data_IF_856131557180
#
_entry.id   IF_856131557180
#
_cell.length_a   1.000
_cell.length_b   1.000
_cell.length_c   1.000
_cell.angle_alpha   90.00
_cell.angle_beta   90.00
_cell.angle_gamma   90.00
#
_symmetry.space_group_name_H-M   'P 1'
#
loop_
_entity.id
_entity.type
_entity.pdbx_description
1 polymer ?
#
# COMPACT_ATOMS: atom_id res chain seq x y z
N UNK A 1 4.75 -8.40 -0.06
CA UNK A 1 4.74 -6.88 -1.06
C UNK A 1 4.40 -5.88 0.14
N UNK A 2 3.57 -5.97 1.03
CA UNK A 2 3.44 -4.65 1.57
C UNK A 2 4.85 -4.00 2.65
N UNK A 3 5.42 -5.15 3.03
CA UNK A 3 6.74 -5.08 3.77
C UNK A 3 7.64 -3.90 2.26
N UNK A 4 7.93 -4.22 0.96
CA UNK A 4 8.56 -3.75 0.36
C UNK A 4 8.04 -2.59 0.21
N UNK A 5 6.36 -2.15 0.09
CA UNK A 5 6.79 -0.94 -0.29
C UNK A 5 6.72 -0.21 0.99
N UNK A 6 6.79 -0.52 2.30
CA UNK A 6 7.24 0.75 3.24
C UNK A 6 8.93 0.53 3.29
N UNK A 7 9.70 -0.60 2.91
CA UNK A 7 11.53 -0.28 2.76
C UNK A 7 11.42 0.28 1.35
N UNK A 8 10.15 0.57 0.17
CA UNK A 8 10.82 1.59 -0.28
C UNK A 8 10.26 3.11 -0.07
N UNK A 9 9.54 3.17 0.65
CA UNK A 9 8.42 4.46 1.10
C UNK A 9 9.52 4.71 2.17
N UNK A 10 10.46 4.10 2.88
CA UNK A 10 11.61 4.36 4.27
C UNK A 10 13.23 4.88 2.82
N UNK A 11 13.43 4.27 1.74
CA UNK A 11 14.33 4.58 1.32
C UNK A 11 14.20 6.42 0.24
N UNK A 12 12.91 6.24 0.29
CA UNK A 12 12.32 7.30 -0.55
C UNK A 12 12.42 8.58 0.40
N UNK A 13 11.92 8.40 2.06
CA UNK A 13 12.25 9.32 2.78
C UNK A 13 14.06 9.58 3.19
N UNK A 14 14.60 8.63 3.01
CA UNK A 14 16.35 9.09 3.27
C UNK A 14 16.48 10.11 2.05
N UNK A 15 16.15 9.21 0.56
CA UNK A 15 16.45 10.30 -0.30
C UNK A 15 16.27 11.79 -0.38
N UNK A 16 14.85 11.83 0.00
CA UNK A 16 14.31 13.43 0.66
C UNK A 16 15.31 13.95 1.69
N UNK A 17 16.10 13.12 2.56
CA UNK A 17 16.62 13.69 3.30
C UNK A 17 15.47 14.12 4.80
N UNK A 18 14.34 13.00 5.11
CA UNK A 18 13.67 13.51 6.38
C UNK A 18 14.41 12.01 7.42
N UNK A 19 14.05 12.50 8.70
CA UNK A 19 14.55 11.74 9.41
C UNK A 19 13.63 10.05 9.83
N UNK A 20 14.58 9.31 9.79
CA UNK A 20 13.44 7.75 9.35
C UNK A 20 13.28 6.86 10.68
N UNK A 21 13.78 7.87 11.66
CA UNK A 21 13.66 7.47 13.40
C UNK A 21 12.10 8.38 13.77
N UNK A 22 11.58 9.50 12.61
CA UNK A 22 10.96 10.40 13.04
C UNK A 22 9.90 9.91 12.14
N UNK A 23 9.43 9.38 11.01
CA UNK A 23 8.49 9.29 10.40
C UNK A 23 7.35 8.04 10.66
N UNK A 24 5.95 9.15 10.39
CA UNK A 24 4.75 8.24 10.89
C UNK A 24 4.30 8.13 9.30
N UNK A 25 3.54 6.69 9.62
CA UNK A 25 2.01 6.97 8.59
C UNK A 25 0.79 7.09 9.03
N UNK A 26 0.49 8.64 8.26
CA UNK A 26 -1.12 8.93 8.36
C UNK A 26 -1.91 8.48 7.63
N UNK A 27 -1.35 8.21 6.40
CA UNK A 27 -2.35 7.84 5.51
C UNK A 27 -1.77 6.18 4.76
N UNK A 28 -2.45 5.08 4.98
CA UNK A 28 -2.57 3.81 4.25
C UNK A 28 -4.03 3.55 3.43
N UNK A 29 -3.66 3.42 2.01
CA UNK A 29 -5.18 3.08 1.76
C UNK A 29 -4.98 1.91 0.42
N UNK A 30 -5.98 1.19 0.52
CA UNK A 30 -5.57 -0.03 -0.79
C UNK A 30 -6.98 0.05 -1.97
N UNK A 31 -6.53 0.47 -3.01
CA UNK A 31 -7.83 0.26 -3.59
C UNK A 31 -8.14 -0.76 -4.98
N UNK A 32 -9.65 -1.54 -5.63
CA UNK A 32 -9.56 -2.14 -6.25
C UNK A 32 -8.89 -1.44 -8.02
N UNK A 33 -7.83 -2.02 -8.04
CA UNK A 33 -7.17 -2.10 -9.51
C UNK A 33 -8.07 -2.99 -10.72
N UNK A 34 -7.62 -3.20 -11.62
CA UNK A 34 -7.77 -3.25 -12.83
C UNK A 34 -8.39 -4.99 -12.62
N UNK A 35 -9.16 -5.50 -13.27
CA UNK A 35 -9.93 -7.27 -12.84
C UNK A 35 -9.19 -7.91 -14.26
N UNK A 36 -8.43 -8.84 -13.81
CA UNK A 36 -7.86 -9.64 -15.09
C UNK A 36 -9.35 -10.95 -14.98
N UNK A 37 -9.96 -11.01 -16.65
CA UNK A 37 -11.14 -11.77 -16.69
C UNK A 37 -10.46 -12.69 -17.33
N UNK A 38 -11.10 -13.83 -16.35
CA UNK A 38 -9.94 -15.26 -17.14
C UNK A 38 -11.82 -15.76 -16.88
N UNK A 39 -12.00 -17.59 -17.89
CA UNK A 39 -12.66 -18.13 -17.89
C UNK A 39 -12.29 -19.40 -17.40
N UNK A 40 -12.81 -20.07 -16.48
CA UNK A 40 -12.61 -21.49 -15.90
C UNK A 40 -13.72 -22.78 -16.48
N UNK A 41 -13.06 -23.25 -18.08
CA UNK A 41 -14.23 -24.86 -18.38
C UNK A 41 -14.00 -25.79 -17.13
N UNK A 42 -15.99 -26.00 -17.36
CA UNK A 42 -16.29 -26.72 -16.34
C UNK A 42 -16.92 -28.05 -16.79
N UNK A 43 -17.50 -29.39 -16.50
CA UNK A 43 -18.43 -30.42 -16.71
C UNK A 43 -19.38 -29.82 -17.67
N UNK A 44 -19.68 -30.47 -18.55
CA UNK A 44 -20.92 -30.33 -19.55
C UNK A 44 -20.34 -28.98 -20.71
N UNK A 45 -19.41 -28.59 -20.58
CA UNK A 45 -18.52 -27.94 -21.85
C UNK A 45 -18.91 -26.60 -21.26
N UNK A 46 -19.48 -26.08 -19.86
CA UNK A 46 -19.51 -24.70 -19.34
C UNK A 46 -18.34 -24.19 -18.84
N UNK A 47 -18.62 -22.95 -18.62
CA UNK A 47 -17.81 -22.11 -18.41
C UNK A 47 -18.31 -20.94 -17.28
N UNK A 48 -16.91 -20.87 -16.44
CA UNK A 48 -17.57 -19.87 -14.88
C UNK A 48 -16.48 -18.52 -15.23
N UNK A 49 -16.92 -17.67 -14.58
CA UNK A 49 -15.53 -16.48 -14.66
C UNK A 49 -14.92 -16.75 -13.36
N UNK A 50 -13.60 -16.77 -13.72
CA UNK A 50 -12.21 -16.31 -12.46
C UNK A 50 -12.06 -15.19 -12.58
N UNK A 51 -12.29 -14.43 -12.11
CA UNK A 51 -11.87 -12.99 -11.93
C UNK A 51 -11.13 -12.34 -11.12
N UNK A 52 -9.39 -12.08 -11.45
CA UNK A 52 -8.88 -11.81 -10.21
C UNK A 52 -8.92 -10.21 -10.35
N UNK A 53 -8.45 -10.10 -8.95
CA UNK A 53 -8.77 -8.07 -8.92
C UNK A 53 -7.32 -7.81 -8.36
N UNK A 54 -6.75 -7.09 -9.09
CA UNK A 54 -5.52 -6.09 -8.76
C UNK A 54 -5.92 -4.88 -7.38
N UNK A 55 -5.07 -5.21 -7.06
CA UNK A 55 -5.03 -3.61 -5.77
C UNK A 55 -3.79 -2.72 -5.92
N UNK A 56 -4.11 -1.53 -5.95
CA UNK A 56 -2.97 -0.30 -5.58
C UNK A 56 -2.90 0.02 -4.33
N UNK A 57 -1.84 -0.02 -3.79
CA UNK A 57 -1.75 0.12 -2.26
C UNK A 57 -0.78 1.93 -2.29
N UNK A 58 -1.60 2.91 -1.23
CA UNK A 58 -1.19 3.96 -1.51
C UNK A 58 -0.32 4.41 0.37
N UNK A 59 0.63 4.67 0.34
CA UNK A 59 0.91 4.99 1.49
C UNK A 59 1.56 6.58 1.81
N UNK A 60 1.17 6.85 2.48
CA UNK A 60 1.97 8.78 2.90
C UNK A 60 2.48 8.55 4.67
N UNK A 61 3.51 9.02 4.37
CA UNK A 61 4.29 8.88 5.78
C UNK A 61 4.84 10.65 5.55
N UNK A 62 4.82 11.00 7.30
CA UNK A 62 4.97 12.40 7.01
C UNK A 62 5.92 12.28 8.62
N UNK A 63 7.27 13.33 8.42
CA UNK A 63 8.30 13.57 9.62
C UNK A 63 7.15 14.17 10.63
N UNK A 64 7.01 13.65 11.76
CA UNK A 64 6.57 14.25 13.05
C UNK A 64 7.71 15.53 13.91
N UNK A 65 7.10 16.68 14.00
CA UNK A 65 8.28 17.40 15.13
C UNK A 65 8.00 16.70 16.26
N UNK A 66 8.80 16.51 16.78
CA UNK A 66 8.86 16.31 18.14
C UNK A 66 7.96 17.38 19.02
N UNK A 67 7.11 16.19 19.99
CA UNK A 67 6.34 17.10 20.46
C UNK A 67 6.37 18.38 21.59
N UNK A 68 6.11 19.15 21.41
CA UNK A 68 6.39 20.48 22.35
C UNK A 68 5.67 19.77 23.47
N UNK A 69 6.38 19.60 24.39
CA UNK A 69 5.66 19.54 25.63
C UNK A 69 4.92 19.89 26.39
N UNK A 70 3.46 19.44 25.46
CA UNK A 70 2.14 19.87 26.63
C UNK A 70 2.18 20.07 27.85
N UNK A 71 2.51 20.80 28.69
CA UNK A 71 2.75 20.39 30.05
C UNK A 71 1.41 21.16 30.53
N UNK A 72 0.26 20.50 31.11
CA UNK A 72 -0.78 20.90 31.90
C UNK A 72 -1.16 20.35 32.96
#
# INVERSE_FOLDING_TARGET
QILKILENAEANAENKGLDTERLKIIHASAYPGMKIKRYMPRAFGRATPKFETLTHVELILEEQPEAAVEEA
#
